data_IF_763654992459
#
_entry.id   IF_763654992459
#
_cell.length_a   1.000
_cell.length_b   1.000
_cell.length_c   1.000
_cell.angle_alpha   90.00
_cell.angle_beta   90.00
_cell.angle_gamma   90.00
#
_symmetry.space_group_name_H-M   'P 1'
#
loop_
_entity.id
_entity.type
_entity.pdbx_description
1 polymer ?
#
# COMPACT_ATOMS: atom_id res chain seq x y z
N UNK A 1 10.84 -7.87 23.25
CA UNK A 1 10.31 -7.54 21.85
C UNK A 1 11.49 -6.58 21.55
N UNK A 2 12.50 -7.09 20.35
CA UNK A 2 13.27 -6.22 19.55
C UNK A 2 12.69 -4.82 18.98
N UNK A 3 12.74 -3.59 19.59
CA UNK A 3 12.38 -2.43 18.51
C UNK A 3 13.70 -2.10 17.88
N UNK A 4 13.70 -2.58 16.56
CA UNK A 4 14.38 -1.54 15.57
C UNK A 4 14.75 -1.75 14.40
N UNK A 5 14.58 -1.08 13.53
CA UNK A 5 15.47 -1.01 12.13
C UNK A 5 17.00 -1.71 11.54
N UNK A 6 16.87 -3.00 12.70
CA UNK A 6 18.45 -3.63 12.42
C UNK A 6 18.45 -5.01 12.28
N UNK A 7 18.03 -4.65 10.36
CA UNK A 7 17.85 -3.49 9.54
C UNK A 7 17.03 -4.06 7.94
N UNK A 8 16.26 -3.69 7.43
CA UNK A 8 15.44 -4.06 6.62
C UNK A 8 16.38 -4.10 5.24
N UNK A 9 17.30 -3.15 4.98
CA UNK A 9 18.37 -3.24 4.46
C UNK A 9 19.12 -4.38 4.61
N UNK A 10 19.86 -5.12 5.50
CA UNK A 10 20.69 -5.81 5.84
C UNK A 10 19.80 -7.15 5.57
N UNK A 11 18.52 -7.54 5.87
CA UNK A 11 17.80 -8.72 5.59
C UNK A 11 18.00 -8.63 3.95
N UNK A 12 17.68 -7.36 2.91
CA UNK A 12 17.53 -6.64 1.43
C UNK A 12 19.00 -7.94 1.06
N UNK A 13 19.62 -7.08 1.80
CA UNK A 13 21.57 -7.30 1.58
C UNK A 13 21.74 -8.84 1.35
N UNK A 14 21.41 -9.60 2.09
CA UNK A 14 21.21 -10.93 2.05
C UNK A 14 20.68 -11.41 1.43
N UNK A 15 19.68 -11.13 1.54
CA UNK A 15 18.32 -12.04 0.27
C UNK A 15 19.11 -11.62 -1.05
N UNK A 16 19.35 -10.41 -1.64
CA UNK A 16 20.04 -9.80 -3.02
C UNK A 16 21.51 -11.19 -3.37
N UNK A 17 21.77 -11.32 -2.37
CA UNK A 17 23.30 -11.89 -2.87
C UNK A 17 23.02 -13.26 -2.32
N UNK A 18 21.98 -13.61 -2.35
CA UNK A 18 21.75 -15.38 -2.25
C UNK A 18 21.30 -15.70 -3.69
N UNK A 19 21.43 -17.11 -3.38
CA UNK A 19 20.66 -17.85 -4.65
C UNK A 19 19.30 -17.35 -5.22
N UNK A 20 18.55 -17.32 -4.20
CA UNK A 20 17.52 -17.03 -4.09
C UNK A 20 17.14 -15.46 -4.89
N UNK A 21 17.93 -15.03 -5.09
CA UNK A 21 17.35 -13.33 -5.81
C UNK A 21 16.37 -13.55 -7.30
N UNK A 22 18.07 -14.89 -8.06
CA UNK A 22 16.89 -14.84 -9.42
C UNK A 22 15.69 -15.22 -9.48
N UNK A 23 15.38 -15.53 -8.66
CA UNK A 23 13.83 -16.41 -8.46
C UNK A 23 12.85 -14.64 -8.03
N UNK A 24 13.33 -13.69 -7.36
CA UNK A 24 12.52 -12.81 -6.90
C UNK A 24 12.72 -11.53 -7.66
N UNK A 25 13.98 -10.97 -8.15
CA UNK A 25 13.95 -10.07 -8.78
C UNK A 25 13.94 -10.50 -10.50
N UNK A 26 13.70 -8.68 -11.36
CA UNK A 26 14.53 -9.31 -12.27
C UNK A 26 15.46 -9.24 -12.95
N UNK A 27 16.24 -9.37 -14.45
CA UNK A 27 17.76 -9.38 -14.69
C UNK A 27 18.31 -7.65 -14.83
N UNK A 28 17.88 -7.07 -13.86
CA UNK A 28 18.44 -5.97 -13.93
C UNK A 28 18.56 -5.41 -12.22
N UNK A 29 18.41 -6.99 -11.52
CA UNK A 29 18.21 -6.44 -10.25
C UNK A 29 19.16 -7.85 -9.56
N UNK A 30 20.10 -8.29 -10.07
CA UNK A 30 20.54 -9.62 -9.87
C UNK A 30 21.52 -9.58 -8.50
N UNK A 31 22.41 -8.71 -8.41
CA UNK A 31 23.37 -8.38 -7.21
C UNK A 31 22.77 -6.92 -6.67
N UNK A 32 23.71 -6.62 -5.48
CA UNK A 32 23.70 -5.41 -4.29
C UNK A 32 24.01 -4.13 -5.73
N UNK A 33 24.73 -4.66 -5.84
CA UNK A 33 25.71 -3.58 -6.58
C UNK A 33 24.91 -3.38 -8.03
N UNK A 34 24.23 -3.99 -8.61
CA UNK A 34 23.20 -3.78 -9.76
C UNK A 34 21.93 -2.87 -9.06
N UNK A 35 21.63 -3.10 -7.61
CA UNK A 35 20.60 -1.87 -7.23
C UNK A 35 21.14 -0.47 -7.17
N UNK A 36 22.40 -0.57 -6.43
CA UNK A 36 23.47 0.55 -6.29
C UNK A 36 23.33 1.17 -7.77
N UNK A 37 24.01 0.97 -8.60
CA UNK A 37 23.80 1.49 -9.98
C UNK A 37 22.10 2.06 -10.27
N UNK A 38 21.50 0.89 -10.00
CA UNK A 38 20.05 1.71 -10.72
C UNK A 38 19.81 2.78 -9.45
N UNK A 39 20.54 2.64 -8.33
CA UNK A 39 19.85 4.42 -7.20
C UNK A 39 20.36 5.23 -7.56
N UNK A 40 22.00 5.32 -8.24
CA UNK A 40 23.22 6.06 -8.28
C UNK A 40 22.32 6.86 -10.01
N UNK A 41 22.22 6.16 -10.86
CA UNK A 41 21.79 6.29 -12.39
C UNK A 41 19.96 7.20 -11.89
N UNK A 42 19.23 6.84 -11.34
CA UNK A 42 18.12 7.26 -10.77
C UNK A 42 17.59 8.61 -9.70
N UNK A 43 18.27 8.42 -8.56
CA UNK A 43 18.15 9.55 -7.65
C UNK A 43 19.41 10.27 -6.98
N UNK A 44 20.52 10.23 -8.11
CA UNK A 44 22.31 10.71 -8.16
C UNK A 44 22.63 10.74 -7.25
N UNK A 45 24.24 11.39 -6.78
CA UNK A 45 24.92 11.23 -5.64
C UNK A 45 24.21 11.48 -3.95
N UNK A 46 23.04 11.97 -3.96
CA UNK A 46 22.65 12.67 -2.66
C UNK A 46 21.55 11.73 -2.61
N UNK A 47 21.05 10.99 -3.14
CA UNK A 47 19.69 9.64 -2.89
C UNK A 47 18.62 10.40 -2.11
N UNK A 48 18.44 11.78 -2.83
CA UNK A 48 17.12 12.46 -1.92
C UNK A 48 16.31 12.65 -3.44
N UNK A 49 14.69 12.07 -3.11
CA UNK A 49 14.12 11.89 -3.46
C UNK A 49 13.34 13.19 -3.98
N UNK A 50 13.77 14.60 -2.89
CA UNK A 50 13.14 15.79 -3.07
C UNK A 50 13.82 16.69 -4.12
N UNK A 51 15.30 16.26 -4.05
CA UNK A 51 16.00 16.81 -4.63
C UNK A 51 15.50 16.84 -6.62
N UNK A 52 15.66 15.55 -6.71
CA UNK A 52 15.19 14.94 -7.58
C UNK A 52 13.69 15.25 -8.19
N UNK A 53 12.94 15.01 -7.68
CA UNK A 53 11.44 15.72 -7.81
C UNK A 53 11.56 17.43 -7.97
N UNK A 54 12.53 18.30 -7.42
CA UNK A 54 12.70 19.44 -7.20
C UNK A 54 12.91 19.96 -8.57
N UNK A 55 14.37 19.28 -9.30
CA UNK A 55 15.65 19.18 -10.62
C UNK A 55 14.17 19.32 -11.56
N UNK A 56 13.43 17.73 -11.47
CA UNK A 56 12.73 17.76 -12.87
C UNK A 56 11.50 18.40 -12.74
N UNK A 57 11.17 19.32 -11.68
CA UNK A 57 10.21 20.18 -12.36
C UNK A 57 10.65 21.27 -12.42
N UNK A 58 11.87 21.52 -12.81
CA UNK A 58 12.32 22.70 -13.44
C UNK A 58 12.29 22.39 -15.21
N UNK A 59 12.49 20.94 -15.47
CA UNK A 59 12.48 20.77 -16.55
C UNK A 59 11.55 19.75 -16.50
N UNK A 60 10.28 20.07 -17.51
CA UNK A 60 9.14 19.31 -17.83
C UNK A 60 9.58 18.20 -18.63
N UNK A 61 10.01 17.84 -19.33
CA UNK A 61 10.35 17.19 -20.20
C UNK A 61 11.60 15.55 -19.28
N UNK A 62 11.72 16.36 -18.24
CA UNK A 62 12.86 15.11 -17.46
C UNK A 62 12.60 14.47 -16.99
N UNK A 63 10.98 13.81 -16.53
CA UNK A 63 10.23 12.92 -16.51
C UNK A 63 10.00 11.75 -17.41
N UNK A 64 10.11 10.48 -16.93
CA UNK A 64 10.36 9.28 -17.80
C UNK A 64 9.50 8.27 -17.27
N UNK A 65 9.23 7.08 -18.02
CA UNK A 65 8.85 6.07 -17.17
C UNK A 65 9.32 5.49 -16.33
N UNK A 66 11.06 5.21 -16.08
CA UNK A 66 11.63 4.48 -14.97
C UNK A 66 11.69 5.24 -14.06
N UNK A 67 11.30 6.79 -14.10
CA UNK A 67 11.43 7.56 -12.62
C UNK A 67 9.87 7.23 -11.78
N UNK A 68 9.26 6.60 -12.63
CA UNK A 68 7.97 6.31 -11.58
C UNK A 68 8.72 4.76 -11.23
N UNK A 69 9.13 3.70 -11.94
CA UNK A 69 9.69 2.41 -11.52
C UNK A 69 10.88 2.33 -10.48
N UNK A 70 11.72 3.66 -10.11
CA UNK A 70 12.56 4.11 -9.18
C UNK A 70 12.26 4.31 -8.22
N UNK A 71 10.73 4.82 -8.04
CA UNK A 71 9.96 5.35 -7.17
C UNK A 71 9.28 3.98 -6.59
N UNK A 72 8.74 3.49 -7.27
CA UNK A 72 8.69 1.83 -6.47
C UNK A 72 9.21 0.99 -5.84
N UNK A 73 10.96 0.72 -6.67
CA UNK A 73 11.57 0.46 -5.88
C UNK A 73 12.11 0.53 -4.91
N UNK A 74 12.15 1.96 -4.71
CA UNK A 74 12.55 2.75 -3.28
C UNK A 74 11.65 2.40 -2.18
N UNK A 75 10.41 2.47 -2.84
CA UNK A 75 9.38 2.64 -1.55
C UNK A 75 9.71 0.70 -1.22
N UNK A 76 9.62 -0.14 -2.24
CA UNK A 76 9.68 -1.53 -1.63
C UNK A 76 11.13 -2.13 -0.90
N UNK A 77 12.37 -1.39 -1.40
CA UNK A 77 13.61 -1.32 -0.69
C UNK A 77 13.37 -0.84 0.71
N UNK A 78 12.16 0.21 1.11
CA UNK A 78 11.69 0.76 2.43
C UNK A 78 10.66 -0.40 3.14
N UNK A 79 10.08 -0.88 1.99
CA UNK A 79 8.97 -1.10 3.17
C UNK A 79 8.36 -2.46 2.20
N UNK A 80 9.34 -3.66 1.67
CA UNK A 80 8.95 -4.77 1.21
C UNK A 80 7.31 -5.64 1.53
N UNK A 81 6.89 -5.78 -0.15
CA UNK A 81 5.60 -6.57 -0.29
C UNK A 81 5.61 -7.18 -1.15
N UNK A 82 4.80 -8.32 -0.62
CA UNK A 82 4.61 -9.29 -2.23
C UNK A 82 4.04 -8.69 -3.59
N UNK A 83 2.72 -8.26 -2.86
CA UNK A 83 1.62 -7.13 -3.75
C UNK A 83 1.67 -5.83 -3.14
N UNK A 84 2.26 -5.10 -3.06
CA UNK A 84 2.72 -3.42 -2.80
C UNK A 84 1.45 -2.01 -3.16
N UNK A 85 0.98 -1.75 -2.23
CA UNK A 85 0.65 -0.44 -2.99
C UNK A 85 1.03 0.30 -1.93
N UNK A 86 1.58 1.52 -2.52
CA UNK A 86 2.85 2.78 -1.83
C UNK A 86 1.63 3.47 -2.31
N UNK A 87 1.14 5.09 -1.63
CA UNK A 87 1.12 5.89 -1.17
C UNK A 87 1.90 7.26 -0.75
N UNK A 88 2.90 7.32 -2.26
CA UNK A 88 3.68 8.71 -1.48
C UNK A 88 2.81 9.95 -1.59
N UNK A 89 3.25 10.48 -0.05
CA UNK A 89 2.39 11.89 -0.07
C UNK A 89 4.11 12.90 -0.67
N UNK A 90 2.59 13.76 -1.55
CA UNK A 90 3.50 14.95 -1.89
C UNK A 90 3.17 16.33 -1.36
N UNK A 91 3.91 16.91 -1.18
CA UNK A 91 3.53 18.64 -1.23
C UNK A 91 3.13 19.47 -2.48
N UNK A 92 2.63 20.40 -2.33
CA UNK A 92 1.76 20.82 -3.53
C UNK A 92 2.76 21.31 -4.50
N UNK A 93 3.96 21.74 -3.95
CA UNK A 93 4.77 21.93 -4.87
C UNK A 93 5.36 20.50 -5.69
N UNK A 94 5.67 19.71 -5.15
CA UNK A 94 6.04 18.43 -5.75
C UNK A 94 5.03 17.51 -6.32
N UNK A 95 3.52 18.20 -5.82
CA UNK A 95 2.58 17.44 -6.96
C UNK A 95 2.31 17.77 -7.77
N UNK A 96 2.50 19.50 -7.84
CA UNK A 96 2.80 20.50 -9.39
C UNK A 96 3.94 19.71 -10.48
N UNK A 97 4.99 19.38 -9.61
CA UNK A 97 5.86 18.54 -10.59
C UNK A 97 5.84 17.36 -10.98
N UNK A 98 5.76 16.36 -10.50
CA UNK A 98 5.67 14.45 -10.33
C UNK A 98 4.01 14.81 -11.45
N UNK A 99 3.13 15.49 -11.36
CA UNK A 99 2.21 15.44 -12.38
C UNK A 99 1.97 15.20 -13.94
N UNK A 100 3.18 16.59 -13.99
CA UNK A 100 3.32 16.65 -15.72
C UNK A 100 3.95 15.12 -16.29
N UNK A 101 4.88 14.70 -15.22
CA UNK A 101 5.25 13.16 -15.68
C UNK A 101 4.55 11.84 -15.39
N UNK A 102 3.23 12.39 -14.59
CA UNK A 102 2.02 11.08 -14.89
C UNK A 102 1.31 11.14 -15.69
N UNK A 103 0.90 12.84 -16.26
CA UNK A 103 0.43 12.79 -17.40
C UNK A 103 0.36 12.46 -19.07
N UNK A 104 2.08 11.77 -18.71
CA UNK A 104 2.60 11.43 -20.27
C UNK A 104 2.25 10.32 -19.99
N UNK A 105 2.62 9.58 -18.95
CA UNK A 105 2.09 7.87 -19.27
C UNK A 105 1.00 7.27 -19.55
N UNK A 106 0.95 6.18 -20.59
CA UNK A 106 0.01 5.40 -20.91
C UNK A 106 -1.23 5.29 -20.09
N UNK A 107 -2.64 5.85 -20.84
CA UNK A 107 -3.11 5.82 -19.77
C UNK A 107 -4.49 4.16 -19.58
N UNK A 108 -4.61 4.02 -18.60
CA UNK A 108 -5.33 2.54 -18.35
C UNK A 108 -6.30 2.27 -17.50
N UNK A 109 -7.38 1.58 -17.98
CA UNK A 109 -8.26 1.66 -16.83
C UNK A 109 -8.01 1.04 -15.49
N UNK A 110 -8.49 1.24 -14.65
CA UNK A 110 -7.95 0.38 -13.63
C UNK A 110 -9.18 0.00 -12.51
N UNK A 111 -9.10 -0.97 -11.64
CA UNK A 111 -10.44 -1.34 -10.65
C UNK A 111 -9.97 -0.55 -9.43
N UNK A 112 -9.12 -0.12 -8.97
CA UNK A 112 -8.47 1.03 -7.76
C UNK A 112 -9.18 2.01 -7.92
N UNK A 113 -8.90 2.67 -6.75
CA UNK A 113 -9.46 3.76 -6.23
C UNK A 113 -10.65 4.71 -7.34
N UNK A 114 -9.69 5.19 -8.01
CA UNK A 114 -9.65 6.45 -8.91
C UNK A 114 -10.60 5.54 -10.21
N UNK A 115 -10.85 4.56 -10.94
CA UNK A 115 -11.12 3.98 -11.56
C UNK A 115 -10.55 3.87 -13.34
N UNK A 116 -9.43 4.89 -12.80
CA UNK A 116 -8.69 4.90 -14.05
C UNK A 116 -6.85 5.34 -13.72
N UNK A 117 -5.99 4.82 -14.06
CA UNK A 117 -4.90 5.13 -14.14
C UNK A 117 -3.73 5.23 -15.28
N UNK A 118 -2.73 5.59 -14.59
CA UNK A 118 -1.74 5.26 -16.09
C UNK A 118 -0.69 4.21 -16.01
N UNK A 119 0.07 3.33 -16.70
CA UNK A 119 0.82 2.24 -16.71
C UNK A 119 2.22 2.96 -16.75
N UNK A 120 3.60 2.22 -15.86
CA UNK A 120 4.64 2.59 -16.29
C UNK A 120 4.91 1.48 -16.91
N UNK A 121 4.84 0.22 -17.76
CA UNK A 121 5.24 -0.66 -17.92
C UNK A 121 6.08 -1.02 -18.51
N UNK A 122 6.24 -0.29 -19.33
CA UNK A 122 7.75 0.05 -20.70
C UNK A 122 8.86 -0.33 -19.64
N UNK A 123 9.95 -1.12 -20.34
CA UNK A 123 11.02 -1.51 -19.27
C UNK A 123 10.92 -1.78 -18.18
N UNK A 124 9.85 -2.15 -17.83
CA UNK A 124 9.31 -2.98 -15.92
C UNK A 124 10.13 -4.21 -15.59
N UNK A 125 11.32 -4.34 -15.30
CA UNK A 125 12.02 -5.82 -15.14
C UNK A 125 12.26 -5.65 -13.37
N UNK A 126 11.70 -5.42 -12.45
CA UNK A 126 11.73 -5.37 -11.29
C UNK A 126 11.22 -6.50 -10.74
N UNK A 127 10.41 -7.02 -10.48
CA UNK A 127 9.69 -8.25 -9.81
C UNK A 127 9.48 -9.16 -10.80
N UNK A 128 9.97 -10.88 -10.27
CA UNK A 128 9.98 -11.79 -11.48
C UNK A 128 8.25 -11.72 -11.25
N UNK A 129 7.68 -12.12 -12.35
CA UNK A 129 5.80 -11.84 -12.43
C UNK A 129 5.34 -10.95 -12.44
N UNK A 130 6.04 -10.04 -11.94
CA UNK A 130 5.00 -8.75 -12.23
C UNK A 130 5.61 -8.25 -13.68
N UNK A 131 4.72 -7.67 -14.63
CA UNK A 131 4.68 -7.13 -15.85
C UNK A 131 4.44 -5.95 -15.74
N UNK A 132 3.87 -5.14 -14.75
CA UNK A 132 3.22 -3.76 -15.26
C UNK A 132 3.41 -2.87 -13.67
N UNK A 133 3.86 -1.48 -13.87
CA UNK A 133 3.31 -0.49 -12.81
C UNK A 133 2.08 0.38 -12.68
N UNK A 134 1.14 0.07 -11.77
CA UNK A 134 0.20 0.71 -12.26
C UNK A 134 0.78 2.11 -11.49
N UNK A 135 0.42 3.45 -12.18
CA UNK A 135 0.67 4.62 -11.41
C UNK A 135 -0.52 4.69 -11.40
N UNK A 136 -1.23 5.67 -10.23
CA UNK A 136 -2.65 6.56 -10.04
C UNK A 136 -2.01 8.11 -9.08
N UNK A 137 -2.98 9.01 -9.75
CA UNK A 137 -3.22 10.48 -8.80
C UNK A 137 -4.66 9.96 -8.07
N UNK A 138 -4.40 10.43 -6.52
CA UNK A 138 -5.14 10.43 -5.52
C UNK A 138 -5.32 11.59 -5.06
N UNK A 139 -6.20 12.74 -4.65
CA UNK A 139 -6.64 13.64 -4.18
C UNK A 139 -7.52 13.61 -3.06
N UNK A 140 -6.98 14.19 -1.75
CA UNK A 140 -7.96 13.54 -0.65
C UNK A 140 -8.37 15.33 -0.51
N UNK A 141 -9.17 15.54 0.94
CA UNK A 141 -9.63 17.00 1.13
C UNK A 141 -7.99 17.78 1.53
N UNK A 142 -7.21 17.09 2.06
CA UNK A 142 -5.62 17.40 2.54
C UNK A 142 -4.64 17.22 2.10
N UNK A 143 -4.62 16.53 1.19
CA UNK A 143 -3.17 15.66 0.77
C UNK A 143 -3.44 15.30 -1.13
N UNK A 144 -2.52 15.41 -1.37
CA UNK A 144 -2.14 14.48 -2.70
C UNK A 144 -1.21 13.40 -3.15
N UNK A 145 -1.70 12.89 -3.00
CA UNK A 145 -1.27 11.34 -3.28
C UNK A 145 -0.20 10.64 -4.47
N UNK A 146 0.62 10.06 -4.80
CA UNK A 146 1.17 9.34 -6.12
C UNK A 146 0.58 7.63 -5.63
N UNK A 147 -0.07 7.20 -6.35
CA UNK A 147 0.10 5.86 -6.16
C UNK A 147 0.85 4.69 -6.63
N UNK A 148 1.59 3.56 -5.93
CA UNK A 148 2.29 3.09 -7.14
C UNK A 148 1.71 1.78 -6.77
N UNK A 149 2.03 1.04 -7.62
CA UNK A 149 1.72 -0.70 -7.80
C UNK A 149 1.73 -1.43 -8.47
N UNK A 150 2.76 -2.68 -8.39
CA UNK A 150 3.28 -3.64 -9.05
C UNK A 150 1.66 -5.02 -9.59
N UNK A 151 1.55 -4.79 -10.65
CA UNK A 151 0.69 -5.69 -11.22
C UNK A 151 1.43 -6.89 -12.15
N UNK A 152 0.80 -8.11 -11.87
CA UNK A 152 1.22 -9.39 -12.69
C UNK A 152 0.49 -9.39 -13.72
N UNK A 153 0.13 -8.35 -14.50
CA UNK A 153 0.02 -8.41 -15.89
C UNK A 153 -0.85 -6.92 -16.58
N UNK A 154 -0.39 -7.04 -17.73
CA UNK A 154 -0.43 -5.26 -18.45
C UNK A 154 -2.14 -5.10 -18.84
N UNK A 155 -2.51 -4.04 -19.55
CA UNK A 155 -3.68 -3.85 -19.66
C UNK A 155 -4.12 -4.16 -21.65
N UNK A 156 -3.55 -5.10 -22.01
CA UNK A 156 -3.03 -5.09 -23.75
C UNK A 156 -4.62 -5.70 -24.10
N UNK A 157 -5.02 -6.19 -25.44
CA UNK A 157 -6.13 -7.29 -25.96
C UNK A 157 -4.99 -8.48 -25.71
N UNK A 158 -4.53 -9.09 -25.68
CA UNK A 158 -3.86 -10.41 -24.88
C UNK A 158 -3.90 -10.70 -23.66
N UNK A 159 -4.36 -9.26 -22.90
CA UNK A 159 -4.45 -9.26 -21.30
C UNK A 159 -5.88 -9.43 -20.43
N UNK A 160 -6.94 -9.63 -21.74
CA UNK A 160 -8.71 -9.93 -21.36
C UNK A 160 -8.53 -11.10 -20.37
N UNK A 161 -7.97 -12.49 -21.12
CA UNK A 161 -7.97 -13.53 -20.36
C UNK A 161 -7.58 -13.84 -19.16
N UNK A 162 -5.75 -13.31 -18.86
CA UNK A 162 -5.27 -12.90 -17.58
C UNK A 162 -6.08 -12.33 -16.68
N UNK A 163 -6.69 -11.34 -16.87
CA UNK A 163 -7.62 -10.32 -15.93
C UNK A 163 -9.26 -11.40 -15.51
N UNK A 164 -9.75 -11.96 -16.54
CA UNK A 164 -10.82 -13.05 -16.35
C UNK A 164 -10.45 -14.00 -15.72
N UNK A 165 -9.40 -14.05 -15.59
CA UNK A 165 -8.72 -15.89 -15.02
C UNK A 165 -8.48 -15.15 -13.42
N UNK A 166 -7.73 -14.53 -13.27
CA UNK A 166 -7.95 -13.48 -12.10
C UNK A 166 -8.88 -13.42 -11.26
N UNK A 167 -9.81 -12.57 -12.09
CA UNK A 167 -11.65 -12.01 -11.60
C UNK A 167 -12.03 -13.52 -11.26
N UNK A 168 -12.05 -14.71 -12.02
CA UNK A 168 -12.94 -15.70 -11.93
C UNK A 168 -12.24 -16.16 -10.83
N UNK A 169 -10.60 -16.22 -10.50
CA UNK A 169 -10.03 -16.94 -9.13
C UNK A 169 -10.51 -15.85 -7.75
N UNK A 170 -10.28 -14.63 -8.40
CA UNK A 170 -10.93 -14.09 -7.14
C UNK A 170 -12.47 -14.17 -6.31
N UNK A 171 -13.42 -14.35 -7.86
CA UNK A 171 -14.63 -14.78 -7.32
C UNK A 171 -14.88 -16.04 -6.87
N UNK A 172 -14.02 -16.65 -6.93
CA UNK A 172 -14.32 -18.24 -6.45
C UNK A 172 -13.89 -18.57 -4.80
N UNK A 173 -12.19 -17.99 -4.87
CA UNK A 173 -11.25 -17.85 -3.82
C UNK A 173 -11.16 -16.74 -2.88
N UNK A 174 -11.45 -15.46 -2.96
CA UNK A 174 -11.78 -14.27 -2.11
C UNK A 174 -10.12 -13.76 -2.45
N UNK A 175 -9.25 -15.07 -3.07
CA UNK A 175 -7.74 -14.46 -3.06
C UNK A 175 -7.55 -13.96 -4.42
N UNK A 176 -6.59 -13.17 -4.61
CA UNK A 176 -6.05 -13.24 -6.07
C UNK A 176 -5.10 -14.03 -6.56
N UNK A 177 -4.64 -13.77 -7.76
CA UNK A 177 -3.64 -15.29 -8.31
C UNK A 177 -2.37 -14.49 -7.85
N UNK A 178 -1.47 -15.11 -7.40
CA UNK A 178 -0.29 -14.78 -7.56
C UNK A 178 0.76 -14.15 -8.44
N UNK A 179 1.50 -13.54 -8.60
CA UNK A 179 2.17 -13.35 -9.13
C UNK A 179 3.98 -13.71 -9.46
N UNK A 180 4.11 -14.45 -8.45
CA UNK A 180 5.10 -14.99 -7.60
C UNK A 180 5.06 -15.76 -6.46
N UNK A 181 5.05 -17.08 -6.86
CA UNK A 181 5.22 -18.16 -5.65
C UNK A 181 6.03 -18.06 -4.53
N UNK A 182 7.18 -17.26 -5.27
CA UNK A 182 8.81 -17.70 -4.41
C UNK A 182 8.69 -16.40 -3.53
N UNK A 183 8.22 -15.33 -3.87
CA UNK A 183 7.64 -13.99 -2.99
C UNK A 183 6.66 -14.35 -2.29
N UNK A 184 5.66 -15.01 -2.64
CA UNK A 184 4.58 -14.94 -1.52
C UNK A 184 5.09 -16.23 -0.41
N UNK A 185 5.79 -17.36 -0.97
CA UNK A 185 6.53 -18.27 0.20
C UNK A 185 7.04 -17.47 1.25
N UNK A 186 8.33 -16.80 0.70
CA UNK A 186 8.98 -15.68 1.46
C UNK A 186 7.89 -14.88 2.48
N UNK A 187 7.08 -14.05 2.10
CA UNK A 187 6.21 -13.23 2.37
C UNK A 187 5.58 -13.47 3.48
N UNK A 188 4.89 -15.27 3.69
CA UNK A 188 4.69 -15.73 4.62
C UNK A 188 5.21 -16.97 5.14
N UNK A 189 6.80 -16.32 5.24
CA UNK A 189 7.27 -17.00 6.64
C UNK A 189 7.44 -16.63 7.83
N UNK A 190 7.56 -17.10 8.73
CA UNK A 190 7.38 -16.44 10.16
C UNK A 190 8.51 -15.48 10.66
N UNK A 191 9.91 -15.15 9.48
CA UNK A 191 10.90 -13.93 9.72
C UNK A 191 10.98 -13.86 9.12
N UNK A 192 10.17 -12.89 8.23
CA UNK A 192 10.81 -11.86 6.75
C UNK A 192 10.09 -10.42 6.95
N UNK A 193 11.05 -9.75 6.95
CA UNK A 193 10.33 -8.38 6.44
C UNK A 193 9.19 -8.13 5.60
N UNK A 194 9.38 -9.07 4.82
CA UNK A 194 8.70 -8.83 3.83
C UNK A 194 6.98 -9.02 4.05
N UNK A 195 6.10 -8.12 3.66
CA UNK A 195 4.84 -7.99 3.64
C UNK A 195 3.98 -8.99 2.89
N UNK A 196 3.31 -9.96 3.74
CA UNK A 196 2.80 -10.72 2.80
C UNK A 196 1.51 -9.95 2.37
N UNK A 197 0.89 -10.48 0.71
CA UNK A 197 -0.51 -10.05 0.53
C UNK A 197 -1.85 -9.63 1.61
N UNK A 198 -2.00 -8.90 1.42
CA UNK A 198 -3.01 -8.22 2.47
C UNK A 198 -3.93 -8.35 1.51
N UNK A 199 -5.32 -9.00 2.10
CA UNK A 199 -6.96 -9.48 0.97
C UNK A 199 -7.19 -8.18 0.12
N UNK A 200 -6.71 -8.30 -1.03
CA UNK A 200 -6.49 -7.42 -2.11
C UNK A 200 -8.34 -6.42 -2.12
N UNK A 201 -9.08 -7.40 -1.61
CA UNK A 201 -10.36 -7.07 -1.40
C UNK A 201 -10.72 -7.50 0.21
N UNK A 202 -11.89 -6.88 0.94
CA UNK A 202 -12.58 -7.58 1.44
C UNK A 202 -13.01 -9.21 1.53
N UNK A 203 -12.20 -10.18 2.45
CA UNK A 203 -12.44 -11.48 2.27
C UNK A 203 -14.57 -11.34 1.62
N UNK A 204 -14.62 -12.56 0.92
CA UNK A 204 -16.08 -12.46 0.43
C UNK A 204 -16.73 -12.75 2.10
N UNK A 205 -16.61 -13.30 2.91
CA UNK A 205 -16.84 -13.22 3.69
C UNK A 205 -17.39 -11.57 4.81
N UNK A 206 -16.16 -10.73 4.62
CA UNK A 206 -16.08 -9.24 4.84
C UNK A 206 -17.32 -8.21 3.89
N UNK A 207 -17.37 -8.81 2.35
CA UNK A 207 -17.97 -8.22 1.71
C UNK A 207 -19.38 -8.87 1.58
N UNK A 208 -19.67 -9.95 2.14
CA UNK A 208 -21.37 -10.56 2.64
C UNK A 208 -22.10 -9.87 4.12
N UNK A 209 -21.01 -9.72 5.32
CA UNK A 209 -21.27 -8.65 6.37
C UNK A 209 -21.32 -7.52 5.82
N UNK A 210 -20.92 -6.69 5.06
CA UNK A 210 -21.12 -5.33 4.57
C UNK A 210 -22.50 -5.19 3.59
N UNK A 211 -22.68 -6.07 2.92
CA UNK A 211 -24.20 -6.32 2.14
C UNK A 211 -24.94 -6.45 2.98
N UNK A 212 -24.72 -7.32 4.09
CA UNK A 212 -26.03 -7.89 5.24
C UNK A 212 -26.26 -6.57 6.28
N UNK A 213 -25.07 -5.96 6.55
CA UNK A 213 -25.07 -4.96 7.58
C UNK A 213 -26.21 -4.02 6.77
N UNK A 214 -25.83 -3.51 5.23
CA UNK A 214 -26.42 -2.86 5.07
C UNK A 214 -28.03 -2.89 4.29
N UNK A 215 -28.64 -4.25 4.01
CA UNK A 215 -29.73 -4.91 4.27
C UNK A 215 -30.53 -4.84 5.45
N UNK A 216 -30.42 -4.83 6.33
CA UNK A 216 -30.83 -5.13 7.97
C UNK A 216 -30.89 -4.12 8.36
N UNK A 217 -30.36 -2.68 7.94
CA UNK A 217 -30.66 -1.68 8.55
C UNK A 217 -31.36 -0.04 7.87
N UNK A 218 -32.30 -0.92 6.86
CA UNK A 218 -32.84 0.39 6.07
C UNK A 218 -33.85 1.13 6.83
N UNK A 219 -33.88 1.18 8.38
CA UNK A 219 -34.96 2.35 8.83
C UNK A 219 -34.35 3.02 10.26
N UNK A 220 -34.05 4.65 9.80
CA UNK A 220 -34.18 5.50 10.72
C UNK A 220 -33.46 5.78 11.55
N UNK A 221 -31.93 5.99 11.14
CA UNK A 221 -30.76 6.30 12.21
C UNK A 221 -29.61 6.28 11.98
N UNK A 222 -28.92 6.20 10.44
CA UNK A 222 -27.95 6.52 9.31
C UNK A 222 -27.79 7.58 8.45
N UNK A 223 -26.88 8.15 8.03
CA UNK A 223 -26.72 9.01 7.11
C UNK A 223 -26.91 7.89 5.71
N UNK A 224 -27.78 8.91 4.69
CA UNK A 224 -28.56 7.75 3.87
C UNK A 224 -27.00 7.86 2.55
N UNK A 225 -25.78 8.46 2.95
CA UNK A 225 -24.90 8.19 2.58
C UNK A 225 -23.77 6.98 3.00
N UNK A 226 -23.62 6.60 4.19
CA UNK A 226 -23.17 5.47 4.70
C UNK A 226 -23.59 4.29 4.87
N UNK A 227 -25.32 4.21 4.52
CA UNK A 227 -26.14 2.76 4.33
C UNK A 227 -25.50 3.21 3.27
N UNK A 228 -25.73 4.03 1.72
CA UNK A 228 -25.59 3.61 -0.06
C UNK A 228 -24.28 2.85 0.43
N UNK A 229 -23.33 3.38 0.97
CA UNK A 229 -22.32 3.43 0.57
C UNK A 229 -21.94 1.24 1.23
N UNK A 230 -22.12 1.06 2.38
CA UNK A 230 -22.38 -0.07 3.28
C UNK A 230 -23.04 -1.49 1.91
N UNK A 231 -24.49 -0.54 1.57
CA UNK A 231 -25.21 -1.57 0.51
C UNK A 231 -24.80 -2.01 -0.27
N UNK A 232 -24.17 -0.79 -1.42
CA UNK A 232 -23.31 -0.92 -2.59
C UNK A 232 -22.11 -1.54 -2.66
N UNK A 233 -21.19 -1.85 -1.25
CA UNK A 233 -20.91 -2.97 -1.37
C UNK A 233 -19.17 -2.36 -2.43
N UNK A 234 -18.92 -1.10 -2.44
CA UNK A 234 -18.18 -0.80 -3.48
C UNK A 234 -16.95 -0.25 -2.76
N UNK A 235 -16.11 0.62 -3.53
CA UNK A 235 -15.03 1.07 -3.41
C UNK A 235 -15.26 2.45 -2.20
N UNK A 236 -15.78 2.90 -1.26
CA UNK A 236 -16.34 3.86 -0.91
C UNK A 236 -16.42 3.80 0.56
N UNK A 237 -16.83 2.48 1.47
CA UNK A 237 -17.04 2.26 2.52
C UNK A 237 -15.80 2.60 3.92
N UNK A 238 -16.05 3.66 4.33
CA UNK A 238 -14.56 4.06 5.53
C UNK A 238 -15.29 2.74 6.16
N UNK A 239 -13.98 2.86 7.43
CA UNK A 239 -14.03 1.67 8.37
C UNK A 239 -14.18 2.61 9.37
N UNK A 240 -14.74 4.01 9.23
CA UNK A 240 -16.17 4.91 10.05
C UNK A 240 -17.33 5.16 9.26
N UNK A 241 -17.47 5.10 8.15
CA UNK A 241 -19.15 4.58 7.43
C UNK A 241 -19.37 3.50 8.44
N UNK A 242 -18.51 2.47 8.48
CA UNK A 242 -19.04 0.75 8.58
C UNK A 242 -19.62 0.72 10.12
N UNK A 243 -18.22 1.75 11.28
CA UNK A 243 -18.95 1.88 12.70
C UNK A 243 -19.74 2.77 12.87
N UNK A 244 -20.21 3.96 11.83
CA UNK A 244 -21.35 4.63 12.17
C UNK A 244 -22.93 4.23 11.71
N UNK A 245 -22.61 2.89 11.10
CA UNK A 245 -23.55 1.87 10.79
C UNK A 245 -23.73 0.83 11.92
N UNK A 246 -22.64 0.45 11.98
CA UNK A 246 -22.69 -0.27 13.55
C UNK A 246 -22.96 -0.02 14.85
N UNK A 247 -22.73 0.92 15.09
CA UNK A 247 -22.81 2.05 16.52
C UNK A 247 -24.19 2.98 16.38
N UNK A 248 -25.21 2.84 15.38
CA UNK A 248 -26.23 3.67 15.65
C UNK A 248 -25.83 4.97 15.41
N UNK A 249 -25.04 5.58 15.07
CA UNK A 249 -24.49 7.04 14.96
C UNK A 249 -25.53 7.77 14.09
N UNK A 250 -26.38 8.58 15.18
CA UNK A 250 -27.62 9.23 13.96
C UNK A 250 -26.59 10.49 13.07
N UNK A 251 -25.53 11.08 13.60
CA UNK A 251 -24.87 12.26 12.77
C UNK A 251 -23.47 11.90 12.61
N UNK A 252 -23.27 10.57 12.12
CA UNK A 252 -21.96 10.40 11.54
C UNK A 252 -21.10 10.47 12.82
N UNK A 253 -21.20 9.97 14.02
CA UNK A 253 -20.30 10.59 15.37
C UNK A 253 -18.97 10.42 15.17
N UNK A 254 -18.73 9.17 14.37
CA UNK A 254 -17.36 8.31 14.08
C UNK A 254 -16.31 8.96 12.69
N UNK A 255 -17.53 9.93 12.00
CA UNK A 255 -16.45 10.80 10.93
C UNK A 255 -15.57 11.76 11.71
N UNK A 256 -16.10 12.68 12.66
CA UNK A 256 -15.61 13.07 13.74
C UNK A 256 -14.26 12.81 14.88
N UNK A 257 -14.39 10.95 14.89
CA UNK A 257 -13.23 10.56 16.23
C UNK A 257 -12.45 10.48 15.48
N UNK A 258 -11.46 11.19 16.65
CA UNK A 258 -9.55 10.74 16.31
C UNK A 258 -9.54 9.33 15.66
N UNK A 259 -8.25 9.01 15.12
CA UNK A 259 -7.71 7.50 14.67
C UNK A 259 -7.83 6.93 16.14
N UNK A 260 -7.48 7.29 17.36
CA UNK A 260 -7.48 6.70 19.05
C UNK A 260 -8.56 5.95 19.13
N UNK A 261 -9.63 6.96 18.99
CA UNK A 261 -10.69 6.63 19.89
C UNK A 261 -11.72 5.23 18.83
N UNK A 262 -11.33 5.51 17.24
CA UNK A 262 -11.60 4.61 15.99
C UNK A 262 -10.88 3.39 16.48
N UNK A 263 -9.65 3.37 16.30
CA UNK A 263 -8.82 2.01 16.83
C UNK A 263 -9.09 1.48 18.22
N UNK A 264 -9.24 2.11 19.39
CA UNK A 264 -9.77 1.51 20.63
C UNK A 264 -11.19 0.72 20.35
N UNK A 265 -12.11 1.48 19.79
CA UNK A 265 -13.50 0.88 19.40
C UNK A 265 -12.97 -0.46 18.71
N UNK A 266 -12.46 -0.46 17.62
CA UNK A 266 -11.94 -1.93 16.86
C UNK A 266 -12.10 -2.66 17.48
N UNK A 267 -10.53 -2.33 18.59
CA UNK A 267 -10.19 -3.33 19.29
C UNK A 267 -10.77 -4.26 20.28
N UNK A 268 -11.89 -2.98 20.94
CA UNK A 268 -13.06 -3.82 21.77
C UNK A 268 -14.25 -4.47 21.35
N UNK A 269 -14.42 -4.38 19.42
CA UNK A 269 -15.25 -5.30 18.64
C UNK A 269 -14.48 -6.57 18.14
N UNK A 270 -13.33 -6.71 18.59
CA UNK A 270 -12.79 -7.88 18.13
C UNK A 270 -12.11 -8.91 19.16
N UNK A 271 -12.00 -7.97 20.41
CA UNK A 271 -11.80 -8.86 21.40
C UNK A 271 -12.95 -9.56 22.16
N UNK A 272 -14.37 -9.62 21.47
CA UNK A 272 -15.55 -10.05 21.90
C UNK A 272 -16.35 -10.87 21.60
N UNK A 273 -15.76 -12.30 21.15
CA UNK A 273 -16.28 -13.31 20.13
C UNK A 273 -17.17 -13.78 20.41
N UNK A 274 -18.25 -13.64 21.11
CA UNK A 274 -19.31 -14.55 21.62
C UNK A 274 -20.31 -13.62 21.96
N UNK A 275 -20.30 -12.16 22.36
CA UNK A 275 -21.57 -11.52 22.56
C UNK A 275 -22.31 -11.90 21.05
N UNK A 276 -23.29 -11.84 21.47
CA UNK A 276 -24.03 -11.74 20.62
C UNK A 276 -24.82 -10.17 20.91
N UNK A 277 -24.54 -9.28 19.82
CA UNK A 277 -25.00 -8.06 20.49
C UNK A 277 -26.39 -7.46 20.26
N UNK A 278 -26.55 -8.50 21.54
CA UNK A 278 -28.50 -7.87 21.77
C UNK A 278 -28.44 -6.65 22.82
N UNK A 279 -28.83 -5.43 22.40
CA UNK A 279 -28.46 -4.11 22.73
C UNK A 279 -27.66 -3.32 22.15
N UNK A 280 -26.76 -3.83 21.39
CA UNK A 280 -26.28 -2.81 21.11
C UNK A 280 -25.93 -2.58 19.41
N UNK A 281 -26.19 -3.20 18.46
CA UNK A 281 -25.94 -3.41 17.09
C UNK A 281 -27.11 -4.11 16.35
N UNK A 282 -28.50 -4.39 16.71
CA UNK A 282 -29.72 -5.15 16.17
C UNK A 282 -29.04 -5.77 15.53
N UNK A 283 -29.32 -7.31 15.53
CA UNK A 283 -29.19 -8.60 14.80
C UNK A 283 -27.84 -8.60 13.32
N UNK A 284 -26.97 -7.98 13.32
CA UNK A 284 -25.49 -8.76 13.13
C UNK A 284 -24.66 -9.49 13.46
N UNK A 285 -24.28 -10.91 13.27
CA UNK A 285 -23.57 -11.43 13.80
C UNK A 285 -22.23 -11.25 13.23
N UNK A 286 -21.10 -11.09 14.10
CA UNK A 286 -19.95 -10.82 13.68
C UNK A 286 -18.84 -11.95 13.65
N UNK A 287 -19.04 -12.66 12.49
CA UNK A 287 -18.07 -13.57 12.45
C UNK A 287 -16.62 -13.65 12.70
N UNK A 288 -15.88 -14.95 13.37
CA UNK A 288 -14.49 -14.65 14.05
C UNK A 288 -13.39 -14.47 12.99
N UNK A 289 -14.08 -14.43 11.74
CA UNK A 289 -13.03 -13.98 10.03
C UNK A 289 -13.36 -12.71 10.07
N UNK A 290 -14.00 -11.99 10.34
CA UNK A 290 -14.57 -10.81 10.64
C UNK A 290 -13.62 -9.52 11.36
N UNK A 291 -13.93 -10.65 12.60
CA UNK A 291 -13.36 -10.14 14.09
C UNK A 291 -11.72 -9.33 13.93
N UNK A 292 -11.17 -10.49 13.08
CA UNK A 292 -9.70 -10.89 12.74
C UNK A 292 -9.48 -9.37 11.85
N UNK A 293 -10.34 -9.23 11.02
CA UNK A 293 -10.19 -7.95 10.29
C UNK A 293 -10.28 -7.03 11.01
N UNK A 294 -11.05 -6.48 11.99
CA UNK A 294 -11.19 -5.47 12.96
C UNK A 294 -9.87 -5.40 13.79
N UNK A 295 -9.04 -5.97 14.78
CA UNK A 295 -8.11 -5.79 14.88
C UNK A 295 -6.97 -5.63 13.60
N UNK A 296 -6.69 -6.22 12.67
CA UNK A 296 -5.95 -5.51 11.30
C UNK A 296 -6.44 -3.93 11.07
N UNK A 297 -7.45 -3.40 11.06
CA UNK A 297 -7.61 -2.07 10.79
C UNK A 297 -7.20 -1.36 11.74
N UNK A 298 -7.79 -1.94 13.64
CA UNK A 298 -7.30 -1.02 14.16
C UNK A 298 -5.68 -1.04 14.54
N UNK A 299 -5.23 -1.88 13.79
CA UNK A 299 -3.29 -1.51 14.03
C UNK A 299 -3.12 -0.32 12.06
N UNK A 300 -4.31 -0.40 11.34
CA UNK A 300 -3.85 0.78 10.88
C UNK A 300 -3.96 2.59 10.97
N UNK A 301 -4.74 2.51 12.58
CA UNK A 301 -5.37 3.85 13.06
C UNK A 301 -3.95 3.94 13.91
N UNK A 302 -3.18 2.99 14.06
CA UNK A 302 -1.57 3.08 15.07
C UNK A 302 -1.13 3.98 14.60
N UNK A 303 -1.00 4.25 13.26
CA UNK A 303 -0.38 5.53 12.36
C UNK A 303 -1.26 6.98 11.96
N UNK A 304 -0.72 7.15 13.26
CA UNK A 304 -1.96 8.79 13.78
C UNK A 304 -1.34 9.95 12.58
N UNK A 305 -0.78 9.72 11.40
CA UNK A 305 -0.78 10.31 10.51
C UNK A 305 -1.38 10.04 9.22
N UNK A 306 -2.22 9.09 9.04
CA UNK A 306 -2.72 9.14 7.91
C UNK A 306 -4.18 9.68 7.69
N UNK A 307 -4.65 10.15 6.69
CA UNK A 307 -6.06 11.10 6.32
C UNK A 307 -7.23 9.97 6.66
N UNK A 308 -8.40 10.21 7.12
CA UNK A 308 -9.63 9.88 7.13
C UNK A 308 -9.94 9.08 5.97
N UNK A 309 -9.55 9.61 4.44
CA UNK A 309 -9.82 8.79 3.18
C UNK A 309 -9.14 7.64 2.27
N UNK A 310 -8.66 6.94 3.25
CA UNK A 310 -7.60 6.09 3.31
C UNK A 310 -8.10 5.10 3.44
N UNK A 311 -8.88 4.91 4.59
CA UNK A 311 -9.41 3.98 5.10
C UNK A 311 -10.62 3.44 4.50
N UNK A 312 -10.88 3.58 3.27
CA UNK A 312 -11.74 3.30 2.70
C UNK A 312 -11.96 1.74 1.74
N UNK A 313 -10.65 0.85 2.10
CA UNK A 313 -10.55 -0.68 1.70
C UNK A 313 -9.20 -0.92 2.66
N UNK A 314 -9.62 -2.16 3.04
CA UNK A 314 -8.20 -3.14 3.24
C UNK A 314 -7.73 -3.55 2.23
N UNK A 315 -6.32 -2.55 1.12
CA UNK A 315 -5.58 -2.46 1.06
C UNK A 315 -4.42 -2.28 2.26
N UNK A 316 -3.45 -3.18 1.99
CA UNK A 316 -2.02 -2.77 2.92
C UNK A 316 -1.52 -2.07 2.13
N UNK A 317 -2.02 -0.68 2.40
CA UNK A 317 -2.10 0.61 1.69
C UNK A 317 -0.23 0.86 2.60
N UNK A 318 0.50 1.65 1.74
CA UNK A 318 1.62 1.59 2.75
C UNK A 318 1.78 3.63 2.30
N UNK A 319 1.66 4.45 3.16
CA UNK A 319 2.34 5.66 2.84
C UNK A 319 3.69 6.02 3.35
N UNK A 320 4.06 6.56 2.40
CA UNK A 320 5.44 6.70 2.74
C UNK A 320 5.74 8.28 2.32
N UNK A 321 6.58 8.57 3.32
CA UNK A 321 7.33 9.94 3.57
C UNK A 321 8.58 9.88 2.40
N UNK A 322 8.55 11.06 1.50
CA UNK A 322 9.50 10.54 0.44
C UNK A 322 11.44 11.12 1.48
N UNK A 323 11.06 11.48 2.58
CA UNK A 323 12.36 11.56 3.47
C UNK A 323 12.66 10.15 4.13
N UNK A 324 11.55 9.33 4.62
CA UNK A 324 11.45 8.15 4.70
C UNK A 324 12.08 7.70 3.55
N UNK A 325 12.01 7.50 2.15
CA UNK A 325 12.40 6.88 0.85
C UNK A 325 13.93 7.67 1.21
N UNK A 326 14.35 8.22 1.16
CA UNK A 326 15.75 8.92 0.80
C UNK A 326 16.95 8.63 1.98
N UNK A 327 16.13 8.45 3.28
CA UNK A 327 16.92 7.48 4.45
C UNK A 327 17.16 6.39 3.81
N UNK A 328 16.22 5.32 3.42
CA UNK A 328 15.75 3.89 3.78
C UNK A 328 17.41 3.85 2.50
N UNK A 329 17.06 4.85 0.75
CA UNK A 329 18.19 4.35 -0.14
C UNK A 329 19.81 4.76 0.17
N UNK A 330 19.95 5.64 1.15
CA UNK A 330 21.34 5.89 1.72
C UNK A 330 22.01 4.86 2.95
N UNK A 331 20.43 4.32 3.96
CA UNK A 331 20.71 3.50 4.20
C UNK A 331 21.29 1.83 4.03
N UNK A 332 20.37 1.72 2.65
CA UNK A 332 20.75 0.74 1.74
C UNK A 332 21.51 0.80 1.27
N UNK A 333 22.30 1.92 1.05
CA UNK A 333 23.70 2.19 -0.07
C UNK A 333 25.08 1.93 1.28
N UNK A 334 24.79 1.69 1.88
CA UNK A 334 25.88 1.51 3.29
C UNK A 334 26.65 0.23 3.30
N UNK A 335 25.76 -1.03 2.78
CA UNK A 335 26.23 -2.11 3.02
C UNK A 335 27.32 -2.79 2.38
N UNK A 336 27.78 -1.98 1.39
CA UNK A 336 29.41 -2.77 0.72
C UNK A 336 30.69 -2.16 1.78
N UNK A 337 30.08 -0.84 2.44
CA UNK A 337 31.10 -0.54 3.70
C UNK A 337 31.40 -1.41 4.82
N UNK A 338 33.00 -1.11 5.32
CA UNK A 338 32.86 -1.51 6.49
C UNK A 338 32.26 -1.30 7.77
N UNK A 339 32.13 -2.23 8.68
CA UNK A 339 31.12 -1.90 9.60
C UNK A 339 31.50 -0.85 10.20
N UNK A 340 32.58 -0.30 10.45
CA UNK A 340 32.46 0.56 11.17
C UNK A 340 32.44 2.57 10.48
N UNK A 341 32.27 2.57 9.26
CA UNK A 341 32.19 3.80 8.19
C UNK A 341 30.66 3.29 7.94
N UNK A 342 30.54 2.00 7.89
CA UNK A 342 28.50 1.78 8.04
C UNK A 342 27.88 2.70 8.87
N UNK A 343 28.24 2.21 10.09
CA UNK A 343 27.81 2.78 11.50
C UNK A 343 28.12 4.51 11.62
N UNK A 344 29.09 4.71 11.07
CA UNK A 344 29.10 6.37 10.99
C UNK A 344 28.19 6.76 9.97
N UNK A 345 28.03 6.10 8.84
CA UNK A 345 27.41 6.81 8.22
C UNK A 345 25.31 6.68 8.40
N UNK A 346 25.18 5.03 8.68
CA UNK A 346 24.29 5.14 9.17
C UNK A 346 23.54 6.06 10.47
N UNK A 347 24.70 6.22 11.23
CA UNK A 347 24.19 7.39 12.27
C UNK A 347 23.72 8.89 12.05
N UNK A 348 24.98 9.51 11.01
CA UNK A 348 24.71 10.86 10.46
C UNK A 348 23.48 10.78 10.29
N UNK A 349 22.67 9.97 8.94
CA UNK A 349 21.26 10.03 8.42
C UNK A 349 20.42 10.07 9.32
N UNK A 350 20.52 9.08 10.19
CA UNK A 350 19.20 9.67 11.73
C UNK A 350 19.63 10.82 12.59
N UNK A 351 20.88 11.38 12.54
CA UNK A 351 21.08 12.85 13.56
C UNK A 351 20.65 13.71 12.74
N UNK A 352 20.52 13.96 11.48
CA UNK A 352 20.25 14.93 10.56
C UNK A 352 18.64 15.03 10.09
N UNK A 353 18.16 14.65 11.25
CA UNK A 353 16.43 14.73 11.16
C UNK A 353 16.02 14.78 12.47
N UNK A 354 16.32 15.47 13.36
CA UNK A 354 15.70 16.27 14.94
C UNK A 354 15.36 17.73 13.91
#
# INVERSE_FOLDING_TARGET
MPNSPSDISQFLYLLIESDFSRRLFGPDFQSYGDFCTYFDTHFHQQHDIHSVWKSKGQNRHAWSVADFQALYVACWIYKPMEKGTYFLRMTSSEAASVRTGFEKLPTRKSSHLSKSGRSAHSGWKFLVGYEELLVQWQETNDRTYLMLKAEGHTTGIGSLYPHLKSWNHKRKTGAGLQANADLNRLATSIHTPIIARGAENFSNAYKAFLKDLGKKRREGSTTASSLKAVRDAKATCTVRDMLNVLTMSRNGEWSQKTNREVREKLMALAQKPQETTYGAYVNVDIAPEIKTQFSRFAQLFLDENRPNAVYNRYFEEVHVNPDQLSNAIRDFMTWDLPDSLRAQTQRRSRMLNF
#
